data_IF_283581255557
#
_entry.id   IF_283581255557
#
_cell.length_a   1.000
_cell.length_b   1.000
_cell.length_c   1.000
_cell.angle_alpha   90.00
_cell.angle_beta   90.00
_cell.angle_gamma   90.00
#
_symmetry.space_group_name_H-M   'P 1'
#
loop_
_entity.id
_entity.type
_entity.pdbx_description
1 polymer ?
#
# COMPACT_ATOMS: atom_id res chain seq x y z
N UNK A 1 -36.85 28.51 0.73
CA UNK A 1 -35.26 28.53 0.97
C UNK A 1 -34.73 27.15 0.51
N UNK A 2 -33.96 27.18 -0.30
CA UNK A 2 -33.32 25.60 -0.43
C UNK A 2 -31.81 25.88 0.02
N UNK A 3 -31.80 25.30 1.09
CA UNK A 3 -30.54 25.24 2.28
C UNK A 3 -29.86 24.49 1.76
N UNK A 4 -28.07 24.38 1.70
CA UNK A 4 -26.95 23.83 1.23
C UNK A 4 -27.22 22.62 1.67
N UNK A 5 -26.93 22.22 0.83
CA UNK A 5 -25.84 20.31 0.92
C UNK A 5 -24.25 20.46 1.19
N UNK A 6 -24.44 20.71 2.41
CA UNK A 6 -22.86 20.15 2.77
C UNK A 6 -22.21 19.37 2.30
N UNK A 7 -21.71 19.33 1.46
CA UNK A 7 -20.60 17.88 1.62
C UNK A 7 -19.53 17.89 2.06
N UNK A 8 -19.55 17.51 3.29
CA UNK A 8 -18.56 16.53 4.39
C UNK A 8 -17.63 15.83 3.49
N UNK A 9 -16.69 16.02 2.99
CA UNK A 9 -15.78 15.41 2.85
C UNK A 9 -15.57 14.45 3.53
N UNK A 10 -15.81 12.89 2.67
CA UNK A 10 -15.60 11.59 3.63
C UNK A 10 -14.42 11.80 4.53
N UNK A 11 -14.85 11.10 6.00
CA UNK A 11 -13.38 10.70 6.31
C UNK A 11 -12.58 9.62 5.74
N UNK A 12 -11.30 9.56 5.26
CA UNK A 12 -11.00 8.32 4.88
C UNK A 12 -9.51 8.41 4.37
N UNK A 13 -9.27 7.82 3.28
CA UNK A 13 -8.39 7.50 2.39
C UNK A 13 -8.40 8.60 1.16
N UNK A 14 -7.48 9.26 1.13
CA UNK A 14 -7.79 10.37 -0.27
C UNK A 14 -8.26 9.58 -1.54
N UNK A 15 -7.52 8.60 -2.03
CA UNK A 15 -7.71 7.38 -3.18
C UNK A 15 -9.17 6.77 -3.05
N UNK A 16 -10.01 6.86 -1.96
CA UNK A 16 -11.28 6.32 -1.17
C UNK A 16 -11.12 5.41 -0.40
N UNK A 17 -12.22 4.45 0.52
CA UNK A 17 -12.40 3.85 1.43
C UNK A 17 -12.23 2.47 1.34
N UNK A 18 -12.62 2.42 -0.55
CA UNK A 18 -12.90 0.96 -1.04
C UNK A 18 -11.52 0.59 -1.44
N UNK A 19 -10.63 -0.45 -1.73
CA UNK A 19 -9.56 -0.69 -2.46
C UNK A 19 -9.71 -1.96 -2.50
N UNK A 20 -8.97 -2.42 -3.71
CA UNK A 20 -8.75 -3.87 -4.28
C UNK A 20 -7.61 -4.37 -4.38
N UNK A 21 -7.08 -5.58 -3.91
CA UNK A 21 -5.97 -6.12 -3.43
C UNK A 21 -5.60 -7.23 -4.84
N UNK A 22 -4.95 -7.00 -6.15
CA UNK A 22 -4.53 -8.26 -6.93
C UNK A 22 -3.31 -8.68 -6.69
N UNK A 23 -3.16 -10.13 -6.90
CA UNK A 23 -2.24 -11.26 -6.78
C UNK A 23 -1.86 -11.00 -8.39
N UNK A 24 -0.60 -10.87 -8.82
CA UNK A 24 -0.09 -11.07 -10.06
C UNK A 24 1.21 -11.63 -10.44
N UNK A 25 0.99 -12.82 -10.95
CA UNK A 25 1.52 -13.74 -11.21
C UNK A 25 2.26 -13.47 -13.07
N UNK A 26 3.63 -14.31 -12.88
CA UNK A 26 4.02 -14.37 -14.39
C UNK A 26 5.78 -15.45 -13.98
N UNK A 27 6.67 -15.53 -15.02
CA UNK A 27 7.57 -15.68 -15.33
C UNK A 27 8.50 -15.09 -16.17
N UNK A 28 9.60 -15.02 -15.24
CA UNK A 28 11.28 -14.67 -15.87
C UNK A 28 11.88 -15.39 -15.56
N UNK A 29 13.03 -15.16 -17.19
CA UNK A 29 14.62 -15.95 -17.27
C UNK A 29 15.52 -14.77 -16.67
N UNK A 30 16.38 -15.34 -16.02
CA UNK A 30 17.56 -14.75 -15.78
C UNK A 30 18.93 -14.79 -16.42
N UNK A 31 19.53 -14.49 -16.82
CA UNK A 31 21.26 -14.60 -17.54
C UNK A 31 22.33 -14.14 -16.66
N UNK A 32 23.20 -14.38 -16.57
CA UNK A 32 24.00 -13.87 -15.53
C UNK A 32 25.77 -14.18 -15.99
N UNK A 33 26.07 -13.31 -16.08
CA UNK A 33 27.95 -13.25 -16.97
C UNK A 33 28.68 -12.46 -15.79
N UNK A 34 28.67 -13.40 -14.98
CA UNK A 34 29.59 -12.92 -13.65
C UNK A 34 30.77 -13.74 -13.81
N UNK A 35 32.23 -13.39 -13.61
CA UNK A 35 33.42 -13.88 -13.77
C UNK A 35 33.73 -15.33 -12.65
N UNK A 36 32.76 -15.06 -11.24
CA UNK A 36 33.01 -15.75 -10.25
C UNK A 36 32.35 -16.72 -9.57
N UNK A 37 32.02 -17.55 -10.56
CA UNK A 37 31.36 -18.91 -10.08
C UNK A 37 29.52 -18.43 -9.81
N UNK A 38 29.17 -19.49 -9.74
CA UNK A 38 27.73 -20.00 -10.00
C UNK A 38 26.86 -20.17 -11.17
N UNK A 39 25.83 -20.23 -10.89
CA UNK A 39 24.80 -20.60 -12.30
C UNK A 39 24.60 -19.23 -13.20
N UNK A 40 24.92 -19.59 -14.55
CA UNK A 40 24.58 -18.54 -15.57
C UNK A 40 23.37 -18.44 -16.11
N UNK A 41 22.15 -19.05 -15.39
CA UNK A 41 20.85 -18.73 -15.64
C UNK A 41 20.01 -18.92 -14.47
N UNK A 42 18.98 -17.92 -14.38
CA UNK A 42 17.81 -19.00 -13.52
C UNK A 42 16.06 -18.60 -14.28
N UNK A 43 15.61 -19.53 -13.64
CA UNK A 43 14.19 -19.45 -13.93
C UNK A 43 13.29 -19.04 -12.96
N UNK A 44 12.49 -18.26 -12.70
CA UNK A 44 11.78 -17.77 -11.37
C UNK A 44 10.52 -17.95 -12.05
N UNK A 45 9.10 -18.36 -11.07
CA UNK A 45 8.10 -18.08 -11.13
C UNK A 45 7.60 -15.96 -10.18
N UNK A 46 7.38 -15.82 -10.69
CA UNK A 46 7.34 -14.66 -9.67
C UNK A 46 5.72 -14.14 -9.44
N UNK A 47 5.61 -13.75 -8.49
CA UNK A 47 4.28 -13.56 -7.52
C UNK A 47 4.45 -11.96 -6.86
N UNK A 48 3.21 -11.34 -7.18
CA UNK A 48 3.38 -9.77 -6.05
C UNK A 48 1.78 -9.97 -5.91
N UNK A 49 1.84 -9.40 -4.78
CA UNK A 49 0.39 -8.46 -4.65
C UNK A 49 0.65 -7.12 -4.04
N UNK A 50 -0.72 -6.32 -5.13
CA UNK A 50 -0.10 -4.73 -5.27
C UNK A 50 -1.87 -4.25 -4.62
N UNK A 51 -2.03 -3.16 -4.18
CA UNK A 51 -3.30 -2.01 -4.10
C UNK A 51 -3.56 -1.66 -5.35
N UNK A 52 -4.47 -1.52 -6.55
CA UNK A 52 -4.91 -0.88 -7.26
C UNK A 52 -4.72 0.38 -7.41
N UNK A 53 -5.11 1.19 -6.18
CA UNK A 53 -5.38 2.67 -5.94
C UNK A 53 -3.66 3.09 -5.11
N UNK A 54 -2.98 2.04 -5.08
CA UNK A 54 -1.65 2.53 -4.67
C UNK A 54 -1.94 1.92 -2.76
N UNK A 55 -0.44 1.53 -2.71
CA UNK A 55 -0.01 1.16 -1.19
C UNK A 55 0.17 1.87 -0.57
N UNK A 56 -0.01 3.36 -0.77
CA UNK A 56 0.50 4.36 0.51
C UNK A 56 -0.86 5.97 -0.27
N UNK A 57 -1.17 5.90 0.91
CA UNK A 57 -2.32 6.99 0.74
C UNK A 57 -1.95 8.16 1.88
N UNK A 58 -2.53 9.21 2.00
CA UNK A 58 -2.92 10.32 2.71
C UNK A 58 -4.34 10.20 3.46
N UNK A 59 -4.35 9.82 4.79
CA UNK A 59 -5.55 10.47 5.60
C UNK A 59 -6.17 11.76 5.32
N UNK A 60 -7.37 12.02 4.94
CA UNK A 60 -8.46 13.38 4.62
C UNK A 60 -9.23 12.95 5.59
N UNK A 61 -9.02 14.18 6.46
CA UNK A 61 -10.08 14.59 7.66
C UNK A 61 -10.50 15.64 7.78
N UNK A 62 -10.93 16.24 8.61
CA UNK A 62 -11.98 17.76 8.56
C UNK A 62 -10.72 18.80 8.75
N UNK A 63 -11.11 19.79 7.47
CA UNK A 63 -10.22 21.16 7.11
C UNK A 63 -11.07 21.45 8.49
N UNK A 64 -9.58 22.44 9.22
CA UNK A 64 -9.70 23.59 10.19
C UNK A 64 -9.77 22.88 11.55
N UNK A 65 -9.63 21.86 11.93
CA UNK A 65 -8.94 21.42 13.32
C UNK A 65 -7.88 21.77 13.49
N UNK A 66 -7.63 22.51 14.64
CA UNK A 66 -5.99 22.42 15.30
C UNK A 66 -5.57 20.70 15.56
N UNK A 67 -4.39 21.04 14.84
CA UNK A 67 -3.85 19.39 15.06
C UNK A 67 -2.23 19.58 14.40
N UNK A 68 -1.68 18.74 15.12
CA UNK A 68 -0.07 18.64 14.66
C UNK A 68 0.41 17.05 14.53
N UNK A 69 -0.53 16.25 14.76
CA UNK A 69 -0.43 14.86 14.53
C UNK A 69 -1.52 14.24 14.26
N UNK A 70 -1.67 13.02 13.61
CA UNK A 70 -3.19 12.19 13.63
C UNK A 70 -2.59 11.06 13.78
N UNK A 71 -2.86 9.80 14.61
CA UNK A 71 -3.06 8.98 14.98
C UNK A 71 -4.22 7.75 14.50
N UNK A 72 -3.97 6.84 13.35
CA UNK A 72 -4.52 5.75 13.00
C UNK A 72 -4.92 4.72 13.49
N UNK A 73 -5.90 3.83 14.05
CA UNK A 73 -5.98 2.36 14.48
C UNK A 73 -6.59 1.76 13.60
N UNK A 74 -6.24 0.90 12.81
CA UNK A 74 -6.84 -0.03 11.75
C UNK A 74 -7.39 -1.31 13.35
N UNK A 75 -8.44 -1.63 13.22
CA UNK A 75 -9.10 -3.39 13.87
C UNK A 75 -9.21 -3.87 12.52
N UNK A 76 -8.86 -5.17 12.52
CA UNK A 76 -9.44 -6.35 11.19
C UNK A 76 -10.12 -7.31 11.92
N UNK A 77 -11.06 -8.23 10.80
CA UNK A 77 -11.52 -8.83 11.18
C UNK A 77 -10.98 -10.16 11.63
N UNK A 78 -9.81 -10.26 11.64
CA UNK A 78 -9.06 -11.13 13.04
C UNK A 78 -8.92 -10.49 14.21
N UNK A 79 -9.48 -9.42 14.59
CA UNK A 79 -9.48 -8.44 15.52
C UNK A 79 -7.63 -8.19 15.81
N UNK A 80 -7.00 -8.39 15.04
CA UNK A 80 -5.67 -7.68 14.51
C UNK A 80 -6.15 -6.23 14.71
N UNK A 81 -4.58 -5.28 15.32
CA UNK A 81 -4.70 -3.99 15.31
C UNK A 81 -3.29 -3.80 14.41
N UNK A 82 -3.74 -2.53 14.05
CA UNK A 82 -2.41 -1.78 13.33
C UNK A 82 -2.34 -0.11 13.59
N UNK A 83 -1.37 0.20 13.79
CA UNK A 83 -1.37 2.05 13.97
C UNK A 83 -0.75 2.68 12.90
N UNK A 84 -0.53 3.81 12.73
CA UNK A 84 0.31 4.87 12.37
C UNK A 84 -0.19 5.81 12.84
N UNK A 85 1.22 7.23 13.12
CA UNK A 85 1.01 8.20 13.26
C UNK A 85 1.66 8.73 12.60
N UNK A 86 1.17 10.21 12.15
CA UNK A 86 1.70 11.05 10.86
C UNK A 86 1.04 12.19 11.31
N UNK A 87 2.28 13.30 11.09
CA UNK A 87 2.34 14.61 11.20
C UNK A 87 0.50 15.13 10.30
N UNK A 88 0.00 16.22 10.77
CA UNK A 88 -1.52 16.86 10.38
C UNK A 88 -0.95 17.73 9.67
N UNK A 89 -2.05 18.22 9.16
CA UNK A 89 -1.83 19.81 7.92
C UNK A 89 -3.15 19.96 8.61
N UNK A 90 -3.76 20.94 9.54
CA UNK A 90 -5.13 21.73 9.83
C UNK A 90 -5.26 22.36 8.86
N UNK A 91 -4.52 22.85 7.83
CA UNK A 91 -4.85 23.75 7.21
C UNK A 91 -6.09 22.83 5.67
N UNK A 92 -5.61 22.28 5.49
CA UNK A 92 -5.87 21.34 4.31
C UNK A 92 -6.68 20.24 4.22
N UNK A 93 -6.44 19.96 6.12
CA UNK A 93 -7.44 18.24 6.73
C UNK A 93 -6.87 17.14 6.09
N UNK A 94 -5.44 17.52 6.14
CA UNK A 94 -5.07 15.73 5.50
C UNK A 94 -3.53 15.88 6.57
N UNK A 95 -3.49 14.61 6.27
CA UNK A 95 -2.28 13.93 6.57
C UNK A 95 -1.06 14.49 5.52
N UNK A 96 0.15 14.87 6.60
CA UNK A 96 1.83 15.49 5.84
C UNK A 96 2.21 14.62 4.84
N UNK A 97 2.22 13.39 5.54
CA UNK A 97 3.10 12.16 4.74
C UNK A 97 1.90 11.28 4.25
N UNK A 98 2.37 10.50 3.36
CA UNK A 98 1.38 9.12 2.92
C UNK A 98 1.74 8.17 3.93
N UNK A 99 0.86 7.31 4.61
CA UNK A 99 1.00 6.68 5.40
C UNK A 99 0.83 4.91 4.39
N UNK A 100 2.01 3.76 5.14
CA UNK A 100 1.81 2.96 4.34
C UNK A 100 0.27 1.81 4.79
N UNK A 101 -0.10 1.39 3.65
CA UNK A 101 -1.38 0.99 3.77
C UNK A 101 -1.36 -0.59 3.35
N UNK A 102 -0.09 -1.11 2.66
CA UNK A 102 -0.38 -2.31 2.05
C UNK A 102 1.14 -2.71 2.26
N UNK A 103 2.08 -2.14 1.73
CA UNK A 103 3.50 -2.84 2.09
C UNK A 103 3.98 -3.98 3.06
N UNK A 104 4.45 -5.16 3.02
CA UNK A 104 4.98 -5.76 4.46
C UNK A 104 6.07 -6.08 4.60
N UNK A 105 6.73 -5.62 5.26
CA UNK A 105 8.78 -5.94 5.49
C UNK A 105 8.95 -6.32 7.01
N UNK A 106 9.77 -6.76 6.99
CA UNK A 106 10.40 -6.64 8.15
C UNK A 106 10.11 -6.24 9.40
N UNK A 107 10.11 -4.98 8.99
CA UNK A 107 10.22 -4.10 10.55
C UNK A 107 8.54 -3.17 9.87
N UNK A 108 8.36 -2.95 8.83
CA UNK A 108 6.78 -2.05 8.86
C UNK A 108 5.58 -3.46 8.08
N UNK A 109 4.38 -3.01 9.21
CA UNK A 109 3.35 -3.62 9.01
C UNK A 109 2.20 -3.02 8.18
N UNK A 110 1.79 -2.91 7.12
CA UNK A 110 0.50 -2.09 6.57
C UNK A 110 -0.71 -1.70 7.18
N UNK A 111 -0.97 -0.59 7.12
CA UNK A 111 -2.36 -0.14 7.85
C UNK A 111 -3.23 -1.13 7.71
N UNK A 112 -3.76 -1.51 6.58
CA UNK A 112 -5.35 -2.46 5.79
C UNK A 112 -4.47 -3.74 6.00
N UNK A 113 -5.35 -4.66 5.72
CA UNK A 113 -5.52 -6.15 5.97
C UNK A 113 -6.76 -6.27 4.55
N UNK A 114 -6.45 -7.57 4.06
CA UNK A 114 -7.83 -7.92 3.40
C UNK A 114 -9.35 -7.60 4.46
N UNK A 115 -10.02 -7.88 3.64
CA UNK A 115 -11.33 -7.25 4.02
C UNK A 115 -11.47 -6.61 4.49
N UNK A 116 -12.45 -5.92 5.64
CA UNK A 116 -13.11 -5.15 6.22
C UNK A 116 -12.35 -4.63 7.62
N UNK A 117 -12.09 -3.76 7.39
CA UNK A 117 -10.89 -2.82 8.37
C UNK A 117 -11.86 -1.27 8.87
N UNK A 118 -11.90 -1.76 10.00
CA UNK A 118 -12.68 -0.33 11.22
C UNK A 118 -11.34 0.36 11.56
N UNK A 119 -11.05 1.34 11.01
CA UNK A 119 -10.15 2.69 10.79
C UNK A 119 -10.93 3.52 11.61
N UNK A 120 -9.88 3.75 13.11
CA UNK A 120 -10.21 5.13 13.88
C UNK A 120 -9.10 5.99 13.75
N UNK A 121 -9.61 7.23 13.76
CA UNK A 121 -8.65 8.37 13.52
C UNK A 121 -8.69 9.33 15.13
N UNK A 122 -7.13 9.70 15.22
CA UNK A 122 -7.20 10.66 16.32
C UNK A 122 -6.69 11.83 16.05
N UNK A 123 -7.37 13.05 15.58
CA UNK A 123 -6.22 13.77 15.83
C UNK A 123 -5.89 15.01 17.12
N UNK A 124 -4.46 15.41 17.07
CA UNK A 124 -4.65 16.18 18.34
C UNK A 124 -3.71 17.31 18.16
N UNK A 125 -3.69 18.54 18.95
CA UNK A 125 -2.14 19.25 18.53
C UNK A 125 -1.66 19.29 20.01
N UNK A 126 -0.51 19.43 19.89
CA UNK A 126 0.53 19.60 21.55
C UNK A 126 0.02 18.75 22.05
N UNK A 127 -0.69 17.41 21.97
CA UNK A 127 -0.99 16.09 22.90
C UNK A 127 -2.33 16.24 22.95
N UNK A 128 -3.43 17.25 23.27
CA UNK A 128 -4.48 17.23 23.39
C UNK A 128 -5.17 16.71 22.21
N UNK A 129 -6.44 15.78 22.56
CA UNK A 129 -7.40 15.39 21.58
C UNK A 129 -8.11 16.59 20.63
N UNK A 130 -7.99 16.77 19.43
CA UNK A 130 -8.93 18.55 19.41
C UNK A 130 -10.03 17.50 17.86
N UNK A 131 -9.97 16.48 17.25
CA UNK A 131 -11.02 15.39 16.40
C UNK A 131 -10.70 14.21 17.11
N UNK A 132 -11.75 13.46 16.62
CA UNK A 132 -11.60 11.75 16.64
C UNK A 132 -12.89 11.31 16.25
N UNK A 133 -12.47 10.15 15.07
CA UNK A 133 -13.87 9.62 14.82
C UNK A 133 -13.71 8.24 14.08
N UNK A 134 -14.41 7.22 13.54
CA UNK A 134 -13.93 6.12 12.81
C UNK A 134 -14.75 6.24 11.43
N UNK A 135 -13.91 5.44 10.27
CA UNK A 135 -14.66 5.28 9.16
C UNK A 135 -14.18 3.53 8.58
N UNK A 136 -14.64 3.01 7.67
CA UNK A 136 -14.45 1.72 7.66
C UNK A 136 -13.23 2.05 6.05
N UNK A 137 -12.34 0.97 5.75
CA UNK A 137 -11.53 0.80 5.01
C UNK A 137 -11.90 -0.42 4.29
N UNK A 138 -12.37 -0.74 3.38
CA UNK A 138 -12.48 -2.18 3.09
C UNK A 138 -11.86 -2.87 1.51
N UNK A 139 -10.82 -3.76 1.82
CA UNK A 139 -10.28 -4.68 0.56
C UNK A 139 -10.66 -5.87 -0.18
N UNK A 140 -10.40 -5.60 -1.19
CA UNK A 140 -11.74 -6.72 -1.78
C UNK A 140 -10.14 -7.50 -2.63
N UNK A 141 -10.90 -8.33 -2.86
CA UNK A 141 -10.12 -9.55 -3.56
C UNK A 141 -10.02 -9.39 -4.60
N UNK A 142 -9.28 -8.80 -5.81
CA UNK A 142 -9.28 -8.36 -7.21
C UNK A 142 -9.08 -9.87 -7.65
N UNK A 143 -8.38 -10.88 -7.00
CA UNK A 143 -8.33 -12.15 -7.89
C UNK A 143 -7.11 -11.72 -8.40
N UNK A 144 -6.29 -13.08 -9.25
CA UNK A 144 -5.78 -13.54 -9.83
C UNK A 144 -5.20 -12.91 -10.88
N UNK A 145 -4.11 -12.44 -11.37
CA UNK A 145 -3.77 -12.10 -13.01
C UNK A 145 -2.56 -12.52 -13.45
N UNK A 146 -2.73 -13.23 -14.69
CA UNK A 146 -1.18 -13.39 -14.81
C UNK A 146 -1.09 -12.55 -16.17
N UNK A 147 0.40 -12.39 -15.96
CA UNK A 147 1.05 -11.54 -17.06
C UNK A 147 0.98 -12.34 -18.79
N UNK A 148 0.94 -12.08 -19.66
CA UNK A 148 0.61 -13.04 -20.78
C UNK A 148 1.97 -13.22 -21.53
N UNK A 149 3.21 -12.52 -20.96
CA UNK A 149 4.38 -13.03 -21.61
C UNK A 149 5.20 -13.10 -20.14
N UNK A 150 6.50 -14.27 -20.55
CA UNK A 150 7.41 -14.14 -19.61
C UNK A 150 8.73 -12.92 -20.27
N UNK A 151 9.36 -12.52 -19.29
CA UNK A 151 10.47 -11.46 -19.50
C UNK A 151 12.07 -12.27 -19.48
N UNK A 152 12.98 -11.60 -20.13
CA UNK A 152 14.26 -12.23 -19.93
C UNK A 152 15.26 -11.18 -19.63
N UNK A 153 16.04 -11.22 -18.47
CA UNK A 153 16.93 -10.24 -18.02
C UNK A 153 18.29 -10.60 -17.66
N UNK A 154 19.39 -9.65 -17.74
CA UNK A 154 20.37 -10.09 -18.49
C UNK A 154 21.14 -9.67 -16.68
N UNK A 155 22.14 -10.03 -15.78
CA UNK A 155 22.52 -9.52 -15.30
C UNK A 155 24.28 -10.05 -15.01
N UNK A 156 25.10 -8.92 -14.51
CA UNK A 156 26.54 -9.52 -13.98
C UNK A 156 26.87 -10.14 -12.81
N UNK A 157 25.90 -10.12 -12.17
CA UNK A 157 25.89 -10.36 -10.83
C UNK A 157 24.96 -12.20 -10.73
N UNK A 158 26.38 -13.47 -10.57
CA UNK A 158 25.33 -15.01 -10.17
C UNK A 158 24.96 -15.42 -9.44
N UNK A 159 24.71 -14.36 -7.92
CA UNK A 159 23.71 -13.95 -7.32
C UNK A 159 22.15 -14.55 -7.72
N UNK A 160 21.84 -13.20 -8.52
CA UNK A 160 20.44 -12.95 -9.59
C UNK A 160 20.10 -14.04 -9.79
N UNK A 161 20.70 -14.84 -10.49
CA UNK A 161 20.61 -16.66 -10.67
C UNK A 161 20.28 -17.24 -10.24
N UNK A 162 20.32 -17.14 -8.86
CA UNK A 162 19.90 -17.77 -7.45
C UNK A 162 18.47 -17.19 -6.94
N UNK A 163 18.94 -15.61 -6.53
CA UNK A 163 17.55 -15.02 -6.46
C UNK A 163 16.84 -14.14 -6.89
N UNK A 164 15.60 -14.30 -8.10
CA UNK A 164 15.13 -13.26 -8.75
C UNK A 164 14.55 -12.46 -8.56
N UNK A 165 14.27 -12.07 -7.18
CA UNK A 165 13.51 -11.07 -6.40
C UNK A 165 13.56 -9.75 -6.70
N UNK A 166 14.26 -9.16 -7.15
CA UNK A 166 14.25 -7.96 -7.88
C UNK A 166 14.06 -7.77 -9.17
N UNK A 167 14.15 -8.79 -10.20
CA UNK A 167 13.92 -8.65 -11.40
C UNK A 167 12.33 -9.81 -11.32
N UNK A 168 11.90 -9.93 -10.81
CA UNK A 168 10.27 -9.96 -10.26
C UNK A 168 10.00 -9.18 -10.21
N UNK A 169 9.89 -7.90 -9.43
CA UNK A 169 9.01 -6.52 -9.29
C UNK A 169 9.75 -5.94 -10.05
N UNK A 170 10.44 -5.81 -10.83
CA UNK A 170 10.77 -5.30 -12.24
C UNK A 170 9.93 -5.29 -12.78
N UNK A 171 10.14 -6.93 -12.90
CA UNK A 171 8.62 -7.45 -14.49
C UNK A 171 7.49 -7.40 -13.99
N UNK A 172 6.98 -7.41 -12.81
CA UNK A 172 5.51 -6.13 -12.66
C UNK A 172 5.38 -5.12 -12.70
N UNK A 173 6.12 -4.15 -12.80
CA UNK A 173 6.27 -2.87 -13.26
C UNK A 173 6.28 -2.45 -14.69
N UNK A 174 7.12 -3.49 -15.67
CA UNK A 174 6.98 -3.56 -16.64
C UNK A 174 5.84 -3.76 -16.90
N UNK A 175 5.08 -4.69 -16.82
CA UNK A 175 3.89 -4.98 -17.18
C UNK A 175 2.48 -4.48 -16.76
N UNK A 176 2.47 -3.58 -15.79
CA UNK A 176 1.73 -2.92 -15.63
C UNK A 176 0.75 -3.89 -15.01
N UNK A 177 1.72 -4.63 -13.84
CA UNK A 177 1.15 -5.52 -12.89
C UNK A 177 -0.20 -6.64 -13.73
N UNK A 178 0.14 -6.71 -14.71
CA UNK A 178 -0.83 -7.57 -15.77
C UNK A 178 -2.10 -6.89 -15.76
N UNK A 179 -1.99 -5.90 -15.35
CA UNK A 179 -4.07 -4.92 -15.36
C UNK A 179 -3.63 -4.18 -16.66
#
# INVERSE_FOLDING_TARGET
MLGAFSSQAEVGFKNGNERTAVLSLGNIYVHCHASGGGPSSGAFRCSEEILLSGEYDYFVGPSGVAGDEVILTARHEDGSQRTKTVDYDSGKGQSKKQINLWIATLLQRPLLDPGKNTVSFKISKNGKTTASGEFIANVKDGGRKTCSHSATYWSNNSRDCQNGGSFCQRYFRENNYCL
#
